data_IF_001858275085
#
_entry.id   IF_001858275085
#
_cell.length_a   1.000
_cell.length_b   1.000
_cell.length_c   1.000
_cell.angle_alpha   90.00
_cell.angle_beta   90.00
_cell.angle_gamma   90.00
#
_symmetry.space_group_name_H-M   'P 1'
#
loop_
_entity.id
_entity.type
_entity.pdbx_description
1 polymer ?
#
# COMPACT_ATOMS: atom_id res chain seq x y z
N UNK A 1 -3.27 12.97 -13.18
CA UNK A 1 -2.02 12.62 -14.36
C UNK A 1 -2.03 11.03 -14.42
N UNK A 2 -1.49 10.29 -15.29
CA UNK A 2 -1.89 8.80 -15.43
C UNK A 2 -0.36 9.14 -16.39
N UNK A 3 0.08 7.73 -16.18
CA UNK A 3 1.54 7.45 -16.20
C UNK A 3 0.75 6.75 -17.68
N UNK A 4 1.73 7.03 -18.73
CA UNK A 4 1.55 6.16 -19.99
C UNK A 4 2.95 5.19 -20.81
N UNK A 5 3.02 4.56 -21.11
CA UNK A 5 4.43 3.71 -21.94
C UNK A 5 4.61 3.48 -22.90
N UNK A 6 5.51 4.08 -23.82
CA UNK A 6 5.51 4.38 -24.91
C UNK A 6 6.88 3.67 -25.23
N UNK A 7 7.34 2.87 -26.18
CA UNK A 7 8.41 2.60 -26.24
C UNK A 7 9.40 2.07 -25.14
N UNK A 8 8.79 1.50 -24.45
CA UNK A 8 9.48 1.08 -23.22
C UNK A 8 10.10 1.72 -22.21
N UNK A 9 9.08 3.16 -22.33
CA UNK A 9 9.89 4.35 -21.64
C UNK A 9 8.36 4.86 -20.78
N UNK A 10 8.34 5.01 -19.80
CA UNK A 10 7.39 5.89 -18.86
C UNK A 10 7.22 7.19 -19.31
N UNK A 11 6.41 8.21 -19.42
CA UNK A 11 5.69 9.75 -19.57
C UNK A 11 4.44 9.75 -18.72
N UNK A 12 3.64 10.75 -18.73
CA UNK A 12 2.70 11.12 -18.35
C UNK A 12 1.78 12.14 -19.14
N UNK A 13 0.50 11.59 -19.20
CA UNK A 13 -0.57 12.62 -19.90
C UNK A 13 -1.92 13.20 -18.73
N UNK A 14 -2.30 14.05 -18.74
CA UNK A 14 -3.50 14.99 -18.30
C UNK A 14 -4.77 14.10 -18.21
N UNK A 15 -5.72 14.98 -18.09
CA UNK A 15 -6.99 14.23 -18.15
C UNK A 15 -7.72 14.01 -19.15
N UNK A 16 -6.96 14.88 -20.16
CA UNK A 16 -7.79 15.62 -21.45
C UNK A 16 -6.71 14.34 -22.33
N UNK A 17 -5.76 13.17 -22.09
CA UNK A 17 -4.69 12.69 -22.94
C UNK A 17 -3.59 13.61 -23.46
N UNK A 18 -3.25 14.67 -23.00
CA UNK A 18 -2.02 15.40 -23.69
C UNK A 18 -1.38 15.20 -22.45
N UNK A 19 -0.33 14.59 -23.22
CA UNK A 19 1.43 14.63 -22.89
C UNK A 19 1.92 16.07 -22.39
N UNK A 20 1.92 15.50 -21.20
CA UNK A 20 2.94 16.34 -19.76
C UNK A 20 4.01 16.63 -19.70
N UNK A 21 4.51 14.77 -19.95
CA UNK A 21 6.13 14.28 -19.29
C UNK A 21 6.18 13.55 -20.31
N UNK A 22 7.41 14.34 -21.05
CA UNK A 22 7.72 13.00 -22.53
C UNK A 22 8.08 11.97 -21.93
N UNK A 23 7.92 10.31 -22.56
CA UNK A 23 8.37 9.66 -22.18
C UNK A 23 10.20 9.69 -21.62
N UNK A 24 10.20 8.77 -20.59
CA UNK A 24 11.67 9.22 -20.26
C UNK A 24 12.41 8.03 -19.15
N UNK A 25 11.07 8.16 -18.21
CA UNK A 25 11.53 6.95 -17.43
C UNK A 25 11.68 5.47 -17.96
N UNK A 26 12.38 4.46 -16.76
CA UNK A 26 12.40 3.24 -17.04
C UNK A 26 11.01 2.50 -16.07
N UNK A 27 10.76 3.64 -14.98
CA UNK A 27 9.18 3.25 -14.04
C UNK A 27 8.54 4.15 -13.78
N UNK A 28 7.54 4.59 -13.50
CA UNK A 28 6.65 5.72 -13.46
C UNK A 28 5.66 4.92 -12.23
N UNK A 29 5.42 5.46 -10.76
CA UNK A 29 4.22 4.92 -10.12
C UNK A 29 3.24 5.90 -10.56
N UNK A 30 1.86 6.44 -10.50
CA UNK A 30 0.75 7.26 -9.78
C UNK A 30 1.53 8.04 -9.55
N UNK A 31 0.55 9.23 -9.96
CA UNK A 31 0.24 10.43 -8.86
C UNK A 31 -0.18 10.36 -7.49
N UNK A 32 0.22 10.76 -6.04
CA UNK A 32 -0.43 10.60 -5.13
C UNK A 32 -0.05 11.46 -4.49
N UNK A 33 -0.81 12.62 -3.89
CA UNK A 33 -0.75 13.70 -2.68
C UNK A 33 0.74 14.77 -3.68
N UNK A 34 0.40 15.40 -4.65
CA UNK A 34 0.96 16.17 -6.01
C UNK A 34 2.37 15.32 -6.14
N UNK A 35 2.55 14.40 -5.88
CA UNK A 35 4.03 12.86 -6.07
C UNK A 35 4.06 12.21 -6.98
N UNK A 36 5.05 11.91 -7.79
CA UNK A 36 4.97 10.23 -8.39
C UNK A 36 6.60 9.97 -8.18
N UNK A 37 6.81 8.71 -8.13
CA UNK A 37 7.82 8.38 -7.29
C UNK A 37 8.24 7.50 -9.28
N UNK A 38 9.68 7.39 -9.85
CA UNK A 38 10.34 7.40 -11.09
C UNK A 38 11.49 6.58 -10.90
N UNK A 39 12.16 5.59 -12.08
CA UNK A 39 13.09 5.48 -11.97
C UNK A 39 14.16 6.07 -13.20
N UNK A 40 15.24 6.18 -13.85
CA UNK A 40 15.79 6.92 -14.30
C UNK A 40 17.08 6.29 -14.18
N UNK A 41 17.49 5.75 -15.95
CA UNK A 41 18.88 5.29 -15.51
C UNK A 41 20.01 6.09 -14.96
N UNK A 42 20.90 5.34 -13.25
CA UNK A 42 21.21 5.86 -12.92
C UNK A 42 20.63 6.58 -11.37
N UNK A 43 19.68 6.35 -10.92
CA UNK A 43 18.63 6.88 -9.71
C UNK A 43 16.73 6.66 -9.95
N UNK A 44 16.69 6.62 -8.63
CA UNK A 44 15.47 6.70 -8.58
C UNK A 44 14.92 8.08 -7.72
N UNK A 45 13.96 8.64 -8.12
CA UNK A 45 13.26 9.71 -7.64
C UNK A 45 11.93 10.42 -7.27
N UNK A 46 11.55 11.09 -6.72
CA UNK A 46 10.10 11.75 -6.64
C UNK A 46 10.18 12.84 -7.89
N UNK A 47 9.02 13.14 -8.30
CA UNK A 47 8.41 14.48 -9.40
C UNK A 47 7.34 14.54 -9.11
N UNK A 48 6.94 16.10 -8.97
CA UNK A 48 6.00 17.03 -9.48
C UNK A 48 5.27 16.32 -10.46
N UNK A 49 3.66 17.16 -10.32
CA UNK A 49 2.72 17.33 -11.12
C UNK A 49 3.62 18.14 -13.18
N UNK A 50 4.35 19.27 -12.81
CA UNK A 50 4.90 19.98 -13.54
C UNK A 50 6.01 19.19 -14.16
N UNK A 51 6.37 17.66 -13.73
CA UNK A 51 7.77 17.56 -14.31
C UNK A 51 9.39 17.81 -13.75
N UNK A 52 8.77 18.38 -12.62
CA UNK A 52 10.36 18.68 -12.24
C UNK A 52 10.35 18.01 -10.95
N UNK A 53 11.53 17.61 -10.54
CA UNK A 53 12.35 16.52 -9.78
C UNK A 53 11.65 17.41 -8.03
N UNK A 54 11.26 16.52 -7.36
CA UNK A 54 11.04 17.28 -5.66
C UNK A 54 12.30 16.93 -4.89
N UNK A 55 12.69 15.11 -4.91
CA UNK A 55 14.00 15.18 -4.15
C UNK A 55 14.30 14.00 -5.05
N UNK A 56 15.54 13.24 -4.61
CA UNK A 56 15.97 11.86 -4.66
C UNK A 56 15.25 10.78 -3.89
N UNK A 57 15.34 9.66 -4.15
CA UNK A 57 14.67 8.65 -3.28
C UNK A 57 16.29 7.74 -3.41
N UNK A 58 16.87 7.31 -1.89
CA UNK A 58 17.68 6.41 -1.93
C UNK A 58 16.97 4.75 -1.94
N UNK A 59 15.96 4.19 -1.39
CA UNK A 59 15.17 2.90 -1.54
C UNK A 59 14.48 2.49 -3.08
N UNK A 60 14.89 1.26 -3.66
CA UNK A 60 14.49 0.78 -4.72
C UNK A 60 12.93 0.44 -4.77
N UNK A 61 12.21 0.73 -3.85
CA UNK A 61 10.64 0.59 -3.57
C UNK A 61 10.52 1.32 -2.82
N UNK A 62 8.86 2.34 -2.97
CA UNK A 62 8.41 2.92 -2.25
C UNK A 62 6.97 2.95 -2.01
N UNK A 63 5.96 2.98 -1.44
CA UNK A 63 4.31 3.18 -1.80
C UNK A 63 3.95 4.53 -2.08
N UNK A 64 2.68 4.66 -2.74
CA UNK A 64 2.08 5.81 -2.96
C UNK A 64 2.30 6.85 -1.49
N UNK A 65 2.23 7.68 -1.83
CA UNK A 65 1.83 8.79 -0.49
C UNK A 65 0.49 8.72 0.04
N UNK A 66 0.72 8.83 1.17
CA UNK A 66 -1.31 8.64 1.74
C UNK A 66 -0.75 9.69 3.44
N UNK A 67 -1.59 10.77 3.61
CA UNK A 67 -0.95 11.62 4.82
C UNK A 67 -0.32 11.87 5.09
N UNK A 68 0.53 12.33 4.09
CA UNK A 68 1.95 12.91 3.71
C UNK A 68 3.31 11.67 4.46
N UNK A 69 2.91 10.66 4.35
CA UNK A 69 3.90 9.47 4.68
C UNK A 69 3.58 8.47 3.26
N UNK A 70 4.76 8.09 2.86
CA UNK A 70 4.84 6.68 1.83
C UNK A 70 5.83 5.52 3.19
N UNK A 71 5.45 4.24 3.33
CA UNK A 71 6.45 3.54 2.96
C UNK A 71 7.59 3.28 1.96
N UNK A 72 8.88 3.09 2.59
CA UNK A 72 9.65 2.53 1.84
C UNK A 72 10.39 0.99 2.40
N UNK A 73 11.05 0.44 1.36
CA UNK A 73 11.56 -0.74 1.54
C UNK A 73 12.82 -0.58 1.69
N UNK A 74 13.70 -1.41 1.94
CA UNK A 74 15.60 -1.21 2.06
C UNK A 74 16.03 -2.30 1.17
N UNK A 75 15.09 -3.10 0.65
CA UNK A 75 15.53 -3.98 -0.69
C UNK A 75 14.43 -3.80 -1.82
N UNK A 76 14.58 -4.20 -2.45
CA UNK A 76 13.76 -4.72 -3.98
C UNK A 76 12.19 -4.94 -3.22
N UNK A 77 11.23 -4.79 -4.01
CA UNK A 77 9.32 -5.05 -3.34
C UNK A 77 9.32 -5.97 -3.10
N UNK A 78 9.70 -7.12 -4.18
CA UNK A 78 9.29 -8.73 -4.47
C UNK A 78 10.51 -9.44 -3.64
N UNK A 79 11.58 -8.93 -2.86
CA UNK A 79 12.49 -9.81 -2.07
C UNK A 79 12.10 -10.02 -0.63
N UNK A 80 11.89 -11.28 -0.24
CA UNK A 80 12.11 -11.37 1.34
C UNK A 80 12.39 -10.58 2.16
N UNK A 81 13.34 -9.76 2.32
CA UNK A 81 14.65 -9.08 2.91
C UNK A 81 14.00 -7.64 3.10
N UNK A 82 14.90 -6.87 3.89
CA UNK A 82 14.67 -5.78 4.08
C UNK A 82 13.44 -5.04 5.07
N UNK A 83 14.00 -4.24 5.30
CA UNK A 83 12.83 -3.58 6.48
C UNK A 83 12.02 -2.34 5.81
N UNK A 84 10.50 -2.39 6.23
CA UNK A 84 9.92 -1.14 5.81
C UNK A 84 10.23 -0.06 7.03
N UNK A 85 10.09 1.12 6.89
CA UNK A 85 9.88 2.61 7.18
C UNK A 85 9.03 3.35 6.30
N UNK A 86 9.23 4.78 6.67
CA UNK A 86 8.17 5.78 6.05
C UNK A 86 9.13 7.13 5.99
N UNK A 87 8.81 7.52 4.64
CA UNK A 87 9.01 9.05 4.69
C UNK A 87 8.08 9.90 4.23
N UNK A 88 8.52 11.15 4.89
CA UNK A 88 7.69 12.31 4.81
C UNK A 88 7.70 12.99 3.15
N UNK A 89 6.80 14.00 2.97
CA UNK A 89 7.07 14.64 1.66
C UNK A 89 8.35 15.49 1.32
N UNK A 90 8.87 15.24 2.62
CA UNK A 90 10.39 15.85 2.08
C UNK A 90 11.45 15.07 1.43
N UNK A 91 11.04 13.77 1.37
CA UNK A 91 11.75 12.75 1.15
C UNK A 91 12.84 12.61 2.10
N UNK A 92 12.59 12.69 4.14
CA UNK A 92 12.84 12.29 5.19
C UNK A 92 12.23 11.32 5.65
N UNK A 93 13.46 10.34 6.20
CA UNK A 93 13.02 9.41 7.09
C UNK A 93 12.33 10.39 8.53
N UNK A 94 10.84 9.90 8.73
CA UNK A 94 10.15 10.24 9.93
C UNK A 94 10.10 8.80 10.49
N UNK A 95 10.00 7.42 10.02
CA UNK A 95 9.93 6.53 11.20
C UNK A 95 10.53 5.36 10.52
N UNK A 96 12.07 5.08 11.20
CA UNK A 96 12.95 4.36 10.71
C UNK A 96 12.08 3.24 10.32
N UNK A 97 13.31 2.51 9.37
CA UNK A 97 13.03 1.02 8.89
C UNK A 97 13.45 -0.07 9.86
N UNK A 98 12.34 -0.43 10.14
CA UNK A 98 12.13 -1.95 11.38
C UNK A 98 11.39 -2.83 11.16
N UNK A 99 9.89 -2.83 10.12
CA UNK A 99 9.42 -3.29 10.19
C UNK A 99 9.45 -4.69 9.39
N UNK A 100 8.64 -5.68 9.28
CA UNK A 100 8.92 -6.88 8.40
C UNK A 100 7.94 -6.59 7.13
N UNK A 101 6.66 -5.69 7.68
CA UNK A 101 5.46 -5.51 6.52
C UNK A 101 5.24 -3.99 6.88
N UNK A 102 4.79 -3.34 6.36
CA UNK A 102 4.35 -1.93 6.95
C UNK A 102 2.86 -1.51 5.68
N UNK A 103 2.07 -1.41 6.20
CA UNK A 103 0.65 -0.82 5.14
C UNK A 103 0.96 0.57 4.72
N UNK A 104 -0.15 1.57 3.96
CA UNK A 104 0.04 2.70 4.11
C UNK A 104 -1.01 3.21 5.00
N UNK A 105 -0.86 4.87 5.66
CA UNK A 105 -1.40 5.53 6.56
C UNK A 105 -2.66 5.42 5.74
N UNK A 106 -3.34 5.37 6.33
CA UNK A 106 -5.09 5.47 6.13
C UNK A 106 -5.69 5.65 7.87
N UNK A 107 -6.69 6.68 7.92
CA UNK A 107 -7.28 7.07 8.65
C UNK A 107 -6.51 7.40 9.91
N UNK A 108 -5.19 7.89 9.70
CA UNK A 108 -4.02 8.26 10.51
C UNK A 108 -3.54 7.51 11.58
N UNK A 109 -3.78 6.04 10.55
CA UNK A 109 -2.78 4.52 11.14
C UNK A 109 -2.65 3.83 10.60
N UNK A 110 -1.35 2.91 10.25
CA UNK A 110 -0.66 2.21 9.92
C UNK A 110 -0.50 0.92 11.00
N UNK A 111 -1.21 -0.23 10.16
CA UNK A 111 -1.04 -1.41 10.28
C UNK A 111 0.39 -2.03 10.10
N UNK A 112 1.38 -2.82 10.70
CA UNK A 112 2.84 -2.95 10.53
C UNK A 112 3.13 -3.91 11.16
N UNK A 113 3.82 -5.51 10.70
CA UNK A 113 4.23 -6.31 11.30
C UNK A 113 5.96 -5.82 12.03
N UNK A 114 6.00 -6.51 12.43
CA UNK A 114 7.59 -6.56 13.53
C UNK A 114 7.21 -7.72 14.36
N UNK A 115 8.24 -8.79 14.17
CA UNK A 115 8.80 -10.27 14.76
C UNK A 115 6.80 -11.33 14.36
N UNK A 116 6.76 -10.70 13.17
CA UNK A 116 5.64 -12.21 12.86
C UNK A 116 4.31 -11.83 13.57
N UNK A 117 4.28 -10.87 14.27
CA UNK A 117 2.94 -10.34 14.77
C UNK A 117 2.90 -8.69 14.31
N UNK A 118 0.93 -8.41 13.97
CA UNK A 118 0.62 -7.31 13.74
C UNK A 118 0.64 -6.30 14.79
N UNK A 119 0.13 -5.07 14.63
CA UNK A 119 0.43 -4.29 15.84
C UNK A 119 0.14 -2.93 14.71
N UNK A 120 -0.39 -1.70 15.51
CA UNK A 120 -0.78 -0.18 14.79
C UNK A 120 -0.16 0.97 15.27
N UNK A 121 0.52 1.73 14.59
CA UNK A 121 0.90 2.84 14.77
C UNK A 121 0.79 3.90 14.39
N UNK A 122 0.82 5.07 14.81
CA UNK A 122 0.43 6.68 14.44
C UNK A 122 1.30 7.27 13.43
N UNK A 123 0.93 8.23 13.06
CA UNK A 123 1.44 8.71 12.16
C UNK A 123 3.32 9.13 12.61
N UNK A 124 3.42 9.06 14.12
CA UNK A 124 4.82 9.38 14.36
C UNK A 124 5.47 8.09 14.98
N UNK A 125 4.75 7.03 14.61
CA UNK A 125 5.75 5.57 14.47
C UNK A 125 5.18 4.94 16.18
N UNK A 126 4.58 5.82 16.92
CA UNK A 126 4.07 5.48 18.10
C UNK A 126 3.29 4.13 17.99
N UNK A 127 3.42 2.82 18.85
CA UNK A 127 2.30 1.92 19.09
C UNK A 127 0.80 2.69 19.64
N UNK A 128 0.17 2.33 18.80
CA UNK A 128 -1.48 2.80 19.27
C UNK A 128 -2.02 1.83 19.95
N UNK A 129 -2.20 0.54 20.43
CA UNK A 129 -2.29 -0.46 20.83
C UNK A 129 -1.17 -1.59 21.02
N UNK A 130 -1.28 -2.17 22.55
CA UNK A 130 -0.47 -2.90 22.98
C UNK A 130 -0.82 -4.46 22.63
N UNK A 131 -2.33 -4.45 21.57
CA UNK A 131 -2.53 -5.70 21.19
C UNK A 131 -1.89 -6.11 20.12
N UNK A 132 -1.36 -7.44 19.67
CA UNK A 132 -0.58 -8.45 18.88
C UNK A 132 -1.57 -9.13 18.19
N UNK A 133 -1.57 -9.00 16.63
CA UNK A 133 -2.34 -9.69 16.21
C UNK A 133 -1.92 -10.44 15.52
N UNK A 134 -2.09 -11.66 14.73
CA UNK A 134 -1.46 -12.67 13.60
C UNK A 134 -1.69 -11.94 12.25
N UNK A 135 -2.45 -10.82 11.79
CA UNK A 135 -2.95 -10.22 10.55
C UNK A 135 -3.32 -9.40 10.60
N UNK A 136 -3.11 -8.34 9.80
CA UNK A 136 -4.70 -7.17 10.26
C UNK A 136 -4.64 -6.42 8.86
N UNK A 137 -5.42 -6.36 8.08
CA UNK A 137 -6.12 -5.81 7.25
C UNK A 137 -5.93 -4.05 6.60
N UNK A 138 -5.57 -3.79 5.66
CA UNK A 138 -5.40 -1.70 5.81
C UNK A 138 -7.05 -1.52 5.98
N UNK A 139 -6.67 -0.15 6.80
CA UNK A 139 -8.29 0.36 7.05
C UNK A 139 -8.87 1.19 5.97
N UNK A 140 -10.08 0.69 5.57
CA UNK A 140 -11.09 1.42 5.62
C UNK A 140 -12.47 2.20 5.99
N UNK A 141 -12.71 3.38 5.87
CA UNK A 141 -13.82 4.04 6.84
C UNK A 141 -13.45 4.02 8.18
N UNK A 142 -11.77 4.05 8.55
CA UNK A 142 -11.53 3.39 9.86
C UNK A 142 -11.50 2.46 10.13
N UNK A 143 -11.93 1.21 9.60
CA UNK A 143 -12.22 0.01 10.19
C UNK A 143 -11.01 -1.04 9.42
N UNK A 144 -10.27 -1.61 10.18
CA UNK A 144 -9.70 -3.17 10.06
C UNK A 144 -10.16 -4.21 10.30
N UNK A 145 -10.23 -5.31 9.14
CA UNK A 145 -10.60 -6.80 9.72
C UNK A 145 -8.80 -7.29 10.49
N UNK A 146 -9.28 -8.14 11.52
CA UNK A 146 -7.47 -8.89 11.85
C UNK A 146 -8.36 -10.01 12.48
N UNK A 147 -6.96 -10.52 12.43
CA UNK A 147 -7.03 -12.43 12.80
C UNK A 147 -6.10 -12.17 14.03
N UNK A 148 -6.92 -12.78 15.18
CA UNK A 148 -5.72 -13.54 16.38
C UNK A 148 -6.41 -14.55 16.96
N UNK A 149 -5.53 -15.63 16.93
CA UNK A 149 -5.52 -17.15 17.40
C UNK A 149 -6.68 -17.74 16.71
N UNK A 150 -6.53 -17.74 15.93
CA UNK A 150 -7.81 -17.95 14.25
C UNK A 150 -8.91 -17.81 14.45
N UNK A 151 -9.43 -16.31 15.12
CA UNK A 151 -10.77 -15.65 15.14
C UNK A 151 -10.25 -14.58 14.14
N UNK A 152 -11.30 -13.73 13.45
CA UNK A 152 -11.40 -12.63 12.75
C UNK A 152 -12.59 -12.13 13.46
N UNK A 153 -12.11 -10.27 13.34
CA UNK A 153 -12.81 -9.50 14.27
C UNK A 153 -12.62 -8.27 13.23
N UNK A 154 -12.85 -7.26 13.89
CA UNK A 154 -12.84 -5.95 13.47
C UNK A 154 -12.27 -4.71 14.51
N UNK A 155 -11.14 -4.02 13.92
CA UNK A 155 -10.80 -3.15 14.97
C UNK A 155 -10.74 -1.71 13.97
N UNK A 156 -10.89 -0.76 15.10
CA UNK A 156 -11.41 0.82 14.97
C UNK A 156 -9.85 1.64 15.12
N UNK A 157 -9.55 2.43 14.23
CA UNK A 157 -7.79 3.39 14.40
C UNK A 157 -7.49 3.61 15.64
N UNK A 158 -8.23 3.44 16.84
CA UNK A 158 -7.69 3.59 18.07
C UNK A 158 -7.67 2.12 18.66
N UNK A 159 -7.28 1.03 17.94
CA UNK A 159 -6.94 -0.02 18.50
C UNK A 159 -8.15 -0.45 19.40
N UNK A 160 -9.13 -0.36 19.19
CA UNK A 160 -10.35 -1.28 19.79
C UNK A 160 -10.90 -2.39 19.11
N UNK A 161 -11.26 -3.23 19.57
CA UNK A 161 -12.02 -3.95 18.63
C UNK A 161 -13.15 -4.44 18.96
N UNK A 162 -13.84 -4.40 17.65
CA UNK A 162 -15.46 -3.88 17.65
C UNK A 162 -16.05 -4.95 18.00
N UNK A 163 -16.90 -5.29 18.58
CA UNK A 163 -18.06 -6.24 18.82
C UNK A 163 -19.17 -6.57 18.19
N UNK A 164 -19.46 -7.27 17.26
CA UNK A 164 -20.19 -7.79 16.42
C UNK A 164 -21.61 -8.27 16.96
N UNK A 165 -22.87 -7.78 16.82
CA UNK A 165 -23.33 -8.16 17.33
C UNK A 165 -24.41 -9.54 16.66
N UNK A 166 -24.56 -10.28 17.48
CA UNK A 166 -25.03 -11.89 17.19
C UNK A 166 -25.85 -12.18 16.15
N UNK A 167 -26.58 -11.11 16.21
CA UNK A 167 -27.60 -11.54 15.23
C UNK A 167 -27.76 -10.98 13.88
N UNK A 168 -26.48 -11.23 13.56
CA UNK A 168 -25.86 -11.69 12.12
C UNK A 168 -26.07 -12.99 11.84
N UNK A 169 -25.81 -13.80 12.49
CA UNK A 169 -25.54 -15.55 12.85
C UNK A 169 -27.04 -16.07 12.40
N UNK A 170 -28.61 -15.88 11.93
CA UNK A 170 -29.32 -16.56 11.51
C UNK A 170 -29.77 -15.83 10.43
N UNK A 171 -28.91 -16.58 9.42
CA UNK A 171 -29.13 -17.04 7.78
C UNK A 171 -28.54 -16.28 6.68
N UNK A 172 -27.08 -16.24 6.67
CA UNK A 172 -25.84 -16.96 5.84
C UNK A 172 -24.75 -16.78 6.67
N UNK A 173 -23.92 -18.10 6.15
CA UNK A 173 -22.25 -18.29 6.79
C UNK A 173 -21.70 -17.31 5.76
N UNK A 174 -20.89 -16.84 6.51
CA UNK A 174 -20.24 -15.25 6.10
C UNK A 174 -18.85 -16.64 5.55
N UNK A 175 -19.13 -17.28 4.46
CA UNK A 175 -17.41 -17.37 4.03
C UNK A 175 -17.34 -15.78 2.86
N UNK A 176 -16.63 -15.00 3.33
CA UNK A 176 -15.90 -13.33 3.03
C UNK A 176 -14.82 -14.67 2.03
N UNK A 177 -15.54 -15.15 0.43
CA UNK A 177 -14.81 -15.44 -0.58
C UNK A 177 -14.97 -13.57 -1.14
N UNK A 178 -14.28 -12.86 -0.99
CA UNK A 178 -13.56 -11.30 -1.36
C UNK A 178 -12.18 -11.83 -2.14
N UNK A 179 -11.79 -12.71 -2.41
CA UNK A 179 -10.66 -12.63 -3.54
C UNK A 179 -10.41 -14.56 -4.21
N UNK A 180 -11.61 -15.14 -5.01
CA UNK A 180 -11.46 -16.12 -5.60
C UNK A 180 -11.93 -15.54 -7.38
N UNK A 181 -10.61 -15.02 -8.38
CA UNK A 181 -10.82 -14.45 -9.39
C UNK A 181 -11.27 -15.70 -10.13
N UNK A 182 -12.32 -15.52 -10.94
CA UNK A 182 -12.49 -16.69 -12.29
C UNK A 182 -11.63 -17.06 -13.35
N UNK A 183 -10.92 -18.13 -13.39
CA UNK A 183 -10.06 -18.74 -14.27
C UNK A 183 -11.26 -18.90 -15.51
N UNK A 184 -11.50 -17.95 -16.65
CA UNK A 184 -11.89 -18.41 -18.18
C UNK A 184 -11.25 -19.49 -18.71
N UNK A 185 -11.59 -20.99 -18.62
CA UNK A 185 -11.29 -21.60 -19.05
C UNK A 185 -12.78 -22.86 -19.44
N UNK A 186 -12.55 -22.54 -20.73
CA UNK A 186 -13.75 -23.26 -21.59
C UNK A 186 -13.83 -24.88 -21.79
N UNK A 187 -15.03 -25.20 -21.36
CA UNK A 187 -15.25 -26.64 -22.08
C UNK A 187 -15.77 -26.64 -23.33
N UNK A 188 -15.33 -27.69 -24.30
CA UNK A 188 -15.35 -27.72 -25.44
C UNK A 188 -15.76 -29.43 -25.31
N UNK A 189 -17.31 -29.74 -25.65
CA UNK A 189 -17.78 -31.23 -25.57
C UNK A 189 -18.96 -30.78 -26.46
N UNK A 190 -18.19 -31.51 -27.72
CA UNK A 190 -19.32 -31.82 -29.01
C UNK A 190 -19.27 -33.05 -29.07
N UNK A 191 -20.60 -33.97 -29.23
CA UNK A 191 -21.32 -35.42 -29.17
C UNK A 191 -20.58 -35.72 -30.71
N UNK A 192 -20.21 -37.17 -30.05
CA UNK A 192 -20.69 -37.72 -31.08
C UNK A 192 -20.61 -39.75 -30.56
#
# INVERSE_FOLDING_TARGET
MYPVLNKGKYGFIDKAGKMVICPQFSFASDFSEDFAYVRLDGGTFFIKKNGEYAFPCAYPWVSHFSRGLCAFKTSEQHKPDGKFGYLNQEGKIQIDAKYDMAGAFTAEVAAVELNGKWTLINIDGQTISSVKYDFVSEFYEGIASFRKKRRWGLVNTIGEEIELPEVILRGQAFTFDIFSSPTVGVSTGKDE
#
